data_IF_332856348033
#
_entry.id   IF_332856348033
#
_cell.length_a   1.000
_cell.length_b   1.000
_cell.length_c   1.000
_cell.angle_alpha   90.00
_cell.angle_beta   90.00
_cell.angle_gamma   90.00
#
_symmetry.space_group_name_H-M   'P 1'
#
loop_
_entity.id
_entity.type
_entity.pdbx_description
1 polymer ?
#
# COMPACT_ATOMS: atom_id res chain seq x y z
N UNK A 1 22.54 -0.54 12.03
CA UNK A 1 21.15 -0.38 12.18
C UNK A 1 21.00 -1.07 13.66
N UNK A 2 19.74 -0.48 14.76
CA UNK A 2 19.37 -1.67 16.18
C UNK A 2 18.86 -2.45 15.18
N UNK A 3 18.86 -3.40 16.61
CA UNK A 3 18.21 -4.96 16.21
C UNK A 3 16.43 -4.12 16.68
N UNK A 4 15.65 -4.72 15.39
CA UNK A 4 14.52 -4.85 15.41
C UNK A 4 13.32 -5.40 17.11
N UNK A 5 12.89 -4.67 17.67
CA UNK A 5 12.04 -5.10 18.50
C UNK A 5 10.73 -6.02 17.86
N UNK A 6 11.56 -7.23 17.93
CA UNK A 6 9.83 -8.55 17.47
C UNK A 6 8.96 -7.85 18.42
N UNK A 7 8.79 -7.60 19.67
CA UNK A 7 7.51 -7.38 20.01
C UNK A 7 7.08 -6.28 19.77
N UNK A 8 7.63 -5.02 19.97
CA UNK A 8 7.08 -3.77 19.21
C UNK A 8 6.61 -3.99 17.87
N UNK A 9 7.10 -4.82 17.14
CA UNK A 9 6.23 -5.13 15.63
C UNK A 9 5.23 -6.35 15.55
N UNK A 10 5.14 -6.96 16.02
CA UNK A 10 3.93 -7.77 17.00
C UNK A 10 2.74 -6.68 17.42
N UNK A 11 3.06 -5.39 17.99
CA UNK A 11 2.29 -4.31 18.62
C UNK A 11 1.95 -3.91 17.61
N UNK A 12 2.66 -3.24 16.44
CA UNK A 12 2.12 -2.65 15.01
C UNK A 12 1.38 -3.40 14.29
N UNK A 13 1.75 -4.48 13.55
CA UNK A 13 0.93 -5.42 13.09
C UNK A 13 -0.12 -5.49 13.61
N UNK A 14 -0.89 -5.96 14.90
CA UNK A 14 -1.97 -5.83 15.47
C UNK A 14 -2.90 -4.51 15.32
N UNK A 15 -2.16 -3.59 15.50
CA UNK A 15 -2.71 -1.96 15.04
C UNK A 15 -2.65 -1.70 13.70
N UNK A 16 -2.30 -2.12 12.22
CA UNK A 16 -2.65 -2.28 11.45
C UNK A 16 -3.31 -2.91 10.90
N UNK A 17 -3.48 -4.08 11.37
CA UNK A 17 -4.67 -4.96 11.63
C UNK A 17 -6.18 -4.48 11.86
N UNK A 18 -6.27 -4.20 13.45
CA UNK A 18 -6.92 -3.21 13.69
C UNK A 18 -7.62 -1.69 12.57
N UNK A 19 -6.85 -1.01 12.13
CA UNK A 19 -7.24 -0.46 10.93
C UNK A 19 -7.99 -0.82 9.84
N UNK A 20 -7.36 -2.12 9.32
CA UNK A 20 -7.88 -2.70 8.11
C UNK A 20 -9.42 -3.24 8.42
N UNK A 21 -9.77 -3.10 9.78
CA UNK A 21 -10.74 -3.84 9.96
C UNK A 21 -11.95 -2.41 9.85
N UNK A 22 -11.74 -1.40 10.35
CA UNK A 22 -12.79 -0.27 10.20
C UNK A 22 -13.39 -0.49 8.93
N UNK A 23 -15.25 -0.21 9.39
CA UNK A 23 -15.92 -0.73 8.74
C UNK A 23 -15.60 0.30 7.29
N UNK A 24 -15.01 1.52 6.92
CA UNK A 24 -15.13 2.13 5.82
C UNK A 24 -13.74 1.50 4.70
N UNK A 25 -12.74 1.32 5.77
CA UNK A 25 -11.84 0.71 5.18
C UNK A 25 -11.82 -0.88 4.38
N UNK A 26 -12.63 -1.72 5.67
CA UNK A 26 -13.40 -2.73 4.77
C UNK A 26 -14.04 -2.66 3.93
N UNK A 27 -15.00 -1.82 3.33
CA UNK A 27 -15.23 -1.34 2.16
C UNK A 27 -14.70 -0.71 0.51
N UNK A 28 -13.62 -0.10 1.34
CA UNK A 28 -12.77 0.47 0.38
C UNK A 28 -11.68 -0.74 -0.34
N UNK A 29 -10.98 -1.31 1.34
CA UNK A 29 -10.47 -2.57 0.29
C UNK A 29 -10.98 -3.36 -0.78
N UNK A 30 -12.84 -4.03 -0.07
CA UNK A 30 -13.04 -4.72 -1.28
C UNK A 30 -13.28 -4.45 -2.48
N UNK A 31 -13.36 -2.92 -2.73
CA UNK A 31 -13.70 -2.08 -3.91
C UNK A 31 -12.58 -2.02 -4.36
N UNK A 32 -11.10 -1.60 -3.87
CA UNK A 32 -10.01 -1.50 -4.41
C UNK A 32 -9.35 -3.39 -5.24
N UNK A 33 -10.11 -4.08 -4.50
CA UNK A 33 -9.28 -5.14 -5.41
C UNK A 33 -10.06 -5.66 -6.36
N UNK A 34 -11.96 -5.23 -6.62
CA UNK A 34 -12.39 -4.93 -7.73
C UNK A 34 -11.93 -4.19 -8.87
N UNK A 35 -11.27 -3.48 -8.63
CA UNK A 35 -10.93 -1.88 -9.28
C UNK A 35 -9.67 -2.76 -10.27
N UNK A 36 -9.58 -2.61 -11.52
CA UNK A 36 -8.60 -2.80 -12.67
C UNK A 36 -8.26 -1.61 -13.48
N UNK A 37 -7.02 -1.19 -13.26
CA UNK A 37 -7.21 0.49 -14.17
C UNK A 37 -6.13 -0.41 -15.28
N UNK A 38 -6.91 0.12 -16.76
CA UNK A 38 -6.20 -0.39 -18.09
C UNK A 38 -5.03 1.08 -18.45
N UNK A 39 -5.15 2.23 -17.41
CA UNK A 39 -4.22 2.75 -17.42
C UNK A 39 -3.76 3.91 -16.73
N UNK A 40 -2.76 4.59 -16.39
CA UNK A 40 -2.57 5.69 -15.37
C UNK A 40 -3.35 6.98 -15.54
N UNK A 41 -3.65 6.80 -16.66
CA UNK A 41 -5.58 7.89 -16.59
C UNK A 41 -6.63 7.74 -16.03
N UNK A 42 -6.89 6.33 -16.57
CA UNK A 42 -7.90 5.87 -15.75
C UNK A 42 -7.83 5.85 -14.52
N UNK A 43 -6.65 5.28 -13.92
CA UNK A 43 -6.01 4.98 -12.66
C UNK A 43 -6.43 6.78 -12.03
N UNK A 44 -5.67 7.82 -12.53
CA UNK A 44 -5.84 9.64 -11.88
C UNK A 44 -7.53 9.98 -12.21
N UNK A 45 -7.81 9.37 -13.13
CA UNK A 45 -9.08 10.13 -13.34
C UNK A 45 -10.23 9.25 -11.96
N UNK A 46 -10.17 8.09 -12.02
CA UNK A 46 -10.57 7.52 -10.54
C UNK A 46 -10.56 8.02 -9.28
N UNK A 47 -8.90 7.92 -9.19
CA UNK A 47 -8.57 8.51 -7.94
C UNK A 47 -8.81 10.09 -7.80
N UNK A 48 -9.35 10.64 -8.50
CA UNK A 48 -9.59 12.30 -8.10
C UNK A 48 -11.19 12.10 -8.50
N UNK A 49 -11.82 11.28 -8.10
CA UNK A 49 -12.85 11.43 -8.37
C UNK A 49 -13.88 11.38 -6.72
N UNK A 50 -15.24 12.09 -6.61
CA UNK A 50 -15.72 11.82 -5.32
C UNK A 50 -15.74 10.25 -5.11
N UNK A 51 -16.49 10.25 -3.57
CA UNK A 51 -16.77 9.15 -3.46
C UNK A 51 -16.00 7.48 -3.37
N UNK A 52 -15.67 6.61 -4.44
CA UNK A 52 -15.14 5.42 -4.86
C UNK A 52 -13.54 6.21 -4.56
N UNK A 53 -13.05 7.35 -5.67
CA UNK A 53 -11.79 8.04 -5.59
C UNK A 53 -11.22 7.66 -3.83
N UNK A 54 -11.86 8.12 -3.07
CA UNK A 54 -11.62 8.28 -1.83
C UNK A 54 -11.22 7.19 -1.21
N UNK A 55 -11.84 5.95 -1.74
CA UNK A 55 -11.54 4.33 -1.34
C UNK A 55 -9.98 3.91 -2.08
N UNK A 56 -9.84 4.23 -2.89
CA UNK A 56 -8.54 4.22 -3.66
C UNK A 56 -7.49 5.11 -3.19
N UNK A 57 -7.72 6.79 -2.79
CA UNK A 57 -6.63 7.33 -2.06
C UNK A 57 -6.31 6.32 -0.69
N UNK A 58 -7.33 6.20 0.07
CA UNK A 58 -7.67 5.50 1.31
C UNK A 58 -6.42 4.35 1.47
N UNK A 59 -6.74 3.47 0.73
CA UNK A 59 -6.11 2.04 0.36
C UNK A 59 -4.86 2.09 0.40
N UNK A 60 -4.74 2.47 -0.86
CA UNK A 60 -3.06 3.08 -1.33
C UNK A 60 -2.20 4.12 -0.91
N UNK A 61 -2.64 4.89 0.40
CA UNK A 61 -1.92 5.74 0.70
C UNK A 61 -1.32 4.70 2.05
N UNK A 62 -2.27 3.90 2.82
CA UNK A 62 -2.25 2.85 3.85
C UNK A 62 -0.96 1.91 3.50
N UNK A 63 -1.27 1.39 2.56
CA UNK A 63 0.01 -0.03 2.46
C UNK A 63 1.33 0.93 2.06
N UNK A 64 0.91 2.50 1.49
CA UNK A 64 2.61 2.45 1.28
C UNK A 64 3.07 3.33 2.71
N UNK A 65 2.20 3.71 3.66
CA UNK A 65 2.47 3.73 5.14
C UNK A 65 3.01 2.99 5.46
N UNK A 66 2.60 1.49 5.12
CA UNK A 66 3.25 0.36 5.72
C UNK A 66 4.33 0.26 5.40
N UNK A 67 4.07 0.09 4.37
CA UNK A 67 5.42 -0.58 3.66
C UNK A 67 6.88 0.29 3.91
N UNK A 68 6.46 1.67 4.42
CA UNK A 68 7.63 3.00 4.75
C UNK A 68 7.99 2.09 5.99
N UNK A 69 6.94 1.83 6.81
CA UNK A 69 7.52 0.94 8.08
C UNK A 69 8.74 -0.17 8.30
N UNK A 70 8.08 -1.00 7.37
CA UNK A 70 9.24 -2.21 7.10
C UNK A 70 10.05 -1.49 6.34
N UNK A 71 10.13 -0.50 5.18
CA UNK A 71 11.61 -0.27 4.74
C UNK A 71 12.34 0.78 5.82
N UNK A 72 11.90 1.37 6.57
CA UNK A 72 12.58 2.09 7.70
C UNK A 72 12.84 1.49 8.91
N UNK A 73 12.51 0.22 8.90
CA UNK A 73 12.93 -0.99 9.79
C UNK A 73 12.31 -0.94 11.70
N UNK A 74 11.19 -0.11 11.35
CA UNK A 74 9.82 -0.02 12.72
C UNK A 74 9.17 -0.85 12.66
N UNK A 75 9.32 -2.05 11.51
CA UNK A 75 8.52 -3.05 11.45
C UNK A 75 9.11 -4.31 10.54
N UNK A 76 9.48 -5.29 11.48
CA UNK A 76 10.28 -6.88 10.92
C UNK A 76 9.53 -7.15 9.58
N UNK A 77 10.54 -7.22 8.84
CA UNK A 77 9.82 -7.56 7.07
C UNK A 77 9.11 -9.42 7.08
N UNK A 78 9.63 -9.98 7.51
CA UNK A 78 9.23 -11.59 7.53
C UNK A 78 7.98 -11.71 8.44
N UNK A 79 7.55 -10.89 9.48
CA UNK A 79 6.56 -10.49 10.83
C UNK A 79 5.41 -10.15 9.80
N UNK A 80 5.92 -8.85 8.83
CA UNK A 80 4.90 -8.10 7.95
C UNK A 80 4.53 -8.72 6.71
N UNK A 81 5.09 -9.21 6.10
CA UNK A 81 4.85 -10.80 4.97
C UNK A 81 3.88 -11.75 5.73
N UNK A 82 4.14 -12.42 6.68
CA UNK A 82 3.92 -13.33 7.25
C UNK A 82 1.93 -12.97 7.56
N UNK A 83 1.99 -11.65 8.21
CA UNK A 83 0.77 -11.27 8.51
C UNK A 83 -0.14 -10.66 7.32
N UNK A 84 0.64 -10.22 6.52
CA UNK A 84 0.07 -9.51 5.57
C UNK A 84 0.26 -9.68 4.39
N UNK A 85 -0.85 -9.87 2.85
CA UNK A 85 -0.24 -10.28 1.35
C UNK A 85 -1.08 -9.28 1.06
N UNK A 86 -2.09 -8.32 1.20
CA UNK A 86 -2.84 -7.42 0.06
C UNK A 86 -1.98 -6.04 -0.14
N UNK A 87 -1.18 -5.66 -0.13
CA UNK A 87 -0.32 -4.75 -0.64
C UNK A 87 0.54 -5.45 -1.49
N UNK A 88 0.58 -6.72 -1.62
CA UNK A 88 1.13 -7.31 -2.96
C UNK A 88 0.09 -7.02 -4.56
N UNK A 89 -1.19 -7.39 -3.95
CA UNK A 89 -2.22 -6.88 -4.99
C UNK A 89 -2.30 -5.81 -5.25
N UNK A 90 -2.51 -4.91 -4.59
CA UNK A 90 -2.32 -3.35 -4.52
C UNK A 90 -1.85 -3.02 -5.44
N UNK A 91 -0.10 -3.36 -5.07
CA UNK A 91 0.95 -2.77 -6.03
C UNK A 91 0.85 -3.23 -7.15
N UNK A 92 0.75 -4.65 -7.64
CA UNK A 92 -0.19 -5.54 -8.42
C UNK A 92 -0.51 -4.30 -9.64
N UNK A 93 -1.85 -4.45 -9.01
CA UNK A 93 -2.34 -2.92 -10.28
C UNK A 93 -2.42 -1.80 -10.21
N UNK A 94 -0.69 -1.26 -9.43
CA UNK A 94 0.21 0.40 -9.97
C UNK A 94 1.13 -0.30 -10.57
N UNK A 95 2.29 -1.04 -10.50
CA UNK A 95 3.05 -2.04 -11.42
C UNK A 95 3.06 -1.46 -12.74
N UNK A 96 2.41 -1.85 -13.56
CA UNK A 96 2.18 -2.47 -15.00
C UNK A 96 1.97 -0.08 -15.51
N UNK A 97 1.49 0.41 -14.51
CA UNK A 97 1.27 1.87 -14.43
C UNK A 97 2.35 2.80 -14.05
N UNK A 98 3.13 2.40 -13.47
CA UNK A 98 3.97 3.04 -12.40
C UNK A 98 4.74 4.46 -12.84
N UNK A 99 5.41 3.76 -13.97
CA UNK A 99 6.21 4.92 -14.91
C UNK A 99 5.37 5.83 -15.05
N UNK A 100 4.54 5.87 -16.06
CA UNK A 100 3.12 7.32 -15.87
C UNK A 100 2.51 7.58 -15.16
N UNK A 101 2.48 6.89 -14.09
CA UNK A 101 1.78 8.14 -12.88
C UNK A 101 3.38 8.19 -11.74
N UNK A 102 3.85 8.09 -12.03
CA UNK A 102 5.14 9.17 -11.49
C UNK A 102 5.43 10.08 -12.73
N UNK A 103 4.91 10.07 -13.37
CA UNK A 103 4.96 11.51 -14.57
C UNK A 103 3.80 12.17 -14.49
N UNK A 104 2.86 11.39 -14.09
CA UNK A 104 1.47 12.51 -14.21
C UNK A 104 1.00 13.06 -12.78
N UNK A 105 1.49 12.64 -11.36
CA UNK A 105 1.88 12.77 -10.46
C UNK A 105 3.02 13.94 -10.49
N UNK A 106 3.71 14.16 -10.95
CA UNK A 106 5.10 15.16 -11.20
C UNK A 106 5.79 14.65 -10.06
N UNK A 107 6.10 12.95 -9.46
CA UNK A 107 6.60 12.98 -8.08
C UNK A 107 7.51 11.62 -8.72
N UNK A 108 8.94 11.16 -8.96
CA UNK A 108 9.40 10.42 -8.68
C UNK A 108 9.55 8.88 -8.02
N UNK A 109 9.01 9.64 -6.76
CA UNK A 109 8.99 8.94 -5.57
C UNK A 109 7.43 7.98 -5.26
N UNK A 110 6.57 8.38 -6.16
CA UNK A 110 5.25 8.05 -5.86
C UNK A 110 5.44 6.05 -5.90
N UNK A 111 4.67 5.77 -5.04
CA UNK A 111 4.94 4.37 -4.95
C UNK A 111 6.25 3.52 -3.97
N UNK A 112 6.98 4.38 -3.54
CA UNK A 112 8.44 3.64 -3.60
C UNK A 112 8.70 2.77 -2.14
N UNK A 113 7.66 3.06 -1.67
CA UNK A 113 8.03 1.75 -0.42
C UNK A 113 7.21 0.73 -0.87
N UNK A 114 6.10 0.52 -1.68
CA UNK A 114 5.88 -0.49 -1.93
C UNK A 114 6.37 -1.34 -2.97
N UNK A 115 6.93 -0.07 -3.88
CA UNK A 115 8.27 -0.87 -5.20
C UNK A 115 8.92 -1.46 -4.37
N UNK A 116 9.90 -0.87 -3.52
CA UNK A 116 10.84 -1.33 -2.57
C UNK A 116 10.91 -2.43 -1.75
N UNK A 117 9.52 -2.50 -1.09
CA UNK A 117 9.23 -3.80 -0.18
C UNK A 117 9.20 -4.88 -1.18
N UNK A 118 8.49 -4.66 -2.24
CA UNK A 118 7.86 -5.95 -3.50
C UNK A 118 9.47 -6.27 -3.95
N UNK A 119 9.87 -5.58 -4.37
CA UNK A 119 11.33 -6.02 -5.25
C UNK A 119 12.83 -6.49 -4.56
N UNK A 120 12.61 -5.99 -3.21
CA UNK A 120 13.56 -6.48 -1.60
C UNK A 120 12.96 -7.90 -1.61
N UNK A 121 12.03 -8.60 -2.15
CA UNK A 121 11.30 -10.36 -1.89
C UNK A 121 12.62 -11.27 -2.29
N UNK A 122 12.95 -12.25 -1.88
CA UNK A 122 13.53 -13.13 -1.95
C UNK A 122 13.20 -14.15 -2.85
#
# INVERSE_FOLDING_TARGET
MSEIDKAKSAELLIQLYDLRREKVMREARDWVFGFHPKSADEYVAKMMEEGEGAYLRMVTSYWEMAAGFVNHGAIDRDMFCDANGEHMVVFAKIEPLLADLREKFQNPDAFRHLEKLIDDQP
#
